data_IF_364868620045
#
_entry.id   IF_364868620045
#
_cell.length_a   1.000
_cell.length_b   1.000
_cell.length_c   1.000
_cell.angle_alpha   90.00
_cell.angle_beta   90.00
_cell.angle_gamma   90.00
#
_symmetry.space_group_name_H-M   'P 1'
#
loop_
_entity.id
_entity.type
_entity.pdbx_description
1 polymer ?
#
# COMPACT_ATOMS: atom_id res chain seq x y z
N UNK A 1 -2.89 -47.37 -14.44
CA UNK A 1 -3.05 -45.56 -13.53
C UNK A 1 -3.95 -44.82 -14.50
N UNK A 2 -5.27 -44.00 -14.14
CA UNK A 2 -6.43 -43.14 -14.92
C UNK A 2 -6.19 -41.88 -14.50
N UNK A 3 -5.57 -41.46 -16.33
CA UNK A 3 -5.62 -40.45 -16.41
C UNK A 3 -6.24 -38.65 -15.46
N UNK A 4 -6.21 -37.94 -15.34
CA UNK A 4 -6.56 -37.01 -14.94
C UNK A 4 -7.52 -36.01 -15.56
N UNK A 5 -9.06 -35.84 -15.94
CA UNK A 5 -9.48 -34.77 -16.76
C UNK A 5 -8.83 -33.63 -16.62
N UNK A 6 -9.23 -32.41 -17.80
CA UNK A 6 -8.66 -31.02 -18.23
C UNK A 6 -9.06 -30.75 -16.77
N UNK A 7 -10.59 -30.48 -16.52
CA UNK A 7 -11.03 -29.87 -15.00
C UNK A 7 -10.45 -30.41 -13.91
N UNK A 8 -10.22 -31.65 -13.47
CA UNK A 8 -9.81 -31.83 -12.69
C UNK A 8 -8.27 -31.79 -12.20
N UNK A 9 -7.64 -31.82 -13.41
CA UNK A 9 -6.08 -30.81 -13.55
C UNK A 9 -5.90 -29.44 -12.77
N UNK A 10 -6.86 -28.53 -13.25
CA UNK A 10 -7.07 -27.19 -13.35
C UNK A 10 -7.76 -27.03 -11.94
N UNK A 11 -8.70 -28.13 -11.20
CA UNK A 11 -9.23 -27.62 -10.05
C UNK A 11 -7.53 -28.12 -9.58
N UNK A 12 -7.16 -28.51 -9.36
CA UNK A 12 -5.98 -29.26 -8.68
C UNK A 12 -4.74 -27.66 -8.44
N UNK A 13 -4.62 -27.21 -9.54
CA UNK A 13 -3.53 -26.17 -9.63
C UNK A 13 -4.24 -24.66 -8.90
N UNK A 14 -5.49 -24.42 -8.91
CA UNK A 14 -6.20 -23.35 -8.97
C UNK A 14 -6.97 -23.48 -6.96
N UNK A 15 -6.98 -24.77 -6.29
CA UNK A 15 -7.46 -24.87 -5.24
C UNK A 15 -6.36 -24.28 -4.45
N UNK A 16 -4.99 -24.43 -4.35
CA UNK A 16 -4.22 -23.45 -3.42
C UNK A 16 -4.53 -22.24 -3.41
N UNK A 17 -5.37 -21.59 -4.45
CA UNK A 17 -5.48 -19.85 -4.88
C UNK A 17 -7.07 -19.53 -4.19
N UNK A 18 -7.57 -20.20 -3.59
CA UNK A 18 -8.60 -20.14 -3.07
C UNK A 18 -8.60 -20.26 -1.45
N UNK A 19 -8.29 -18.99 -1.12
CA UNK A 19 -8.34 -19.00 0.44
C UNK A 19 -9.23 -18.88 1.55
N UNK A 20 -9.02 -20.12 2.03
CA UNK A 20 -10.29 -20.15 2.83
C UNK A 20 -10.20 -18.58 3.99
N UNK A 21 -11.45 -19.37 5.16
CA UNK A 21 -11.42 -17.74 5.70
C UNK A 21 -10.26 -18.10 7.51
N UNK A 22 -10.24 -19.27 7.45
CA UNK A 22 -9.11 -19.30 8.65
C UNK A 22 -7.59 -19.50 8.33
N UNK A 23 -7.56 -19.45 6.43
CA UNK A 23 -6.29 -19.07 5.84
C UNK A 23 -6.27 -17.41 5.87
N UNK A 24 -7.08 -17.24 5.80
CA UNK A 24 -7.01 -14.98 6.04
C UNK A 24 -6.81 -14.95 6.93
N UNK A 25 -7.39 -15.62 8.44
CA UNK A 25 -7.38 -15.21 9.77
C UNK A 25 -5.81 -15.54 10.09
N UNK A 26 -5.28 -16.44 9.41
CA UNK A 26 -4.09 -17.24 9.86
C UNK A 26 -3.20 -15.53 9.65
N UNK A 27 -3.24 -15.23 8.05
CA UNK A 27 -2.46 -14.21 7.22
C UNK A 27 -2.44 -12.92 8.20
N UNK A 28 -4.16 -12.74 8.88
CA UNK A 28 -4.46 -11.14 9.27
C UNK A 28 -3.32 -11.22 10.45
N UNK A 29 -3.66 -11.72 11.30
CA UNK A 29 -2.51 -11.94 12.58
C UNK A 29 -1.04 -12.01 12.35
N UNK A 30 -0.64 -13.17 11.65
CA UNK A 30 0.71 -12.74 10.76
C UNK A 30 1.04 -11.45 10.34
N UNK A 31 0.62 -11.22 9.50
CA UNK A 31 0.61 -9.22 9.18
C UNK A 31 0.54 -8.35 10.32
N UNK A 32 -0.18 -8.75 11.32
CA UNK A 32 -0.61 -7.91 12.89
C UNK A 32 0.59 -7.95 13.26
N UNK A 33 1.36 -9.09 13.36
CA UNK A 33 2.30 -9.30 14.43
C UNK A 33 3.84 -8.72 13.75
N UNK A 34 3.72 -8.95 12.49
CA UNK A 34 4.82 -8.58 11.71
C UNK A 34 4.98 -7.02 11.72
N UNK A 35 3.80 -5.98 11.67
CA UNK A 35 3.59 -4.55 11.52
C UNK A 35 4.22 -4.14 13.49
N UNK A 36 3.83 -5.00 14.33
CA UNK A 36 4.29 -4.69 15.65
C UNK A 36 5.52 -4.80 15.70
N UNK A 37 6.31 -6.08 14.93
CA UNK A 37 8.01 -6.16 15.05
C UNK A 37 8.31 -4.75 14.31
N UNK A 38 7.64 -4.71 13.15
CA UNK A 38 8.30 -3.16 12.39
C UNK A 38 8.18 -1.77 13.54
N UNK A 39 7.41 -1.92 13.98
CA UNK A 39 7.63 -0.72 14.84
C UNK A 39 8.47 -0.49 16.04
N UNK A 40 8.43 -1.69 16.73
CA UNK A 40 10.00 -2.13 17.45
C UNK A 40 11.35 -2.07 17.21
N UNK A 41 11.44 -2.58 15.41
CA UNK A 41 11.96 -2.29 14.98
C UNK A 41 12.63 -0.82 14.53
N UNK A 42 12.01 -0.14 14.20
CA UNK A 42 11.61 1.27 14.03
C UNK A 42 12.54 2.23 14.52
N UNK A 43 11.56 1.99 15.89
CA UNK A 43 12.31 2.47 17.25
C UNK A 43 13.64 2.36 17.85
N UNK A 44 14.28 1.14 17.60
CA UNK A 44 15.70 0.68 18.07
C UNK A 44 16.61 1.41 17.03
N UNK A 45 16.24 1.09 15.72
CA UNK A 45 17.03 1.30 14.63
C UNK A 45 17.15 2.59 13.78
N UNK A 46 16.13 3.19 13.39
CA UNK A 46 15.55 4.59 12.74
C UNK A 46 15.37 4.16 11.16
N UNK A 47 16.68 4.87 10.85
CA UNK A 47 16.42 5.03 9.31
C UNK A 47 17.15 3.77 8.81
N UNK A 48 17.62 2.77 9.85
CA UNK A 48 18.45 1.46 9.65
C UNK A 48 17.18 0.63 9.03
N UNK A 49 16.98 0.07 8.04
CA UNK A 49 16.20 -1.11 7.54
C UNK A 49 16.75 -2.63 8.60
N UNK A 50 16.48 -3.57 9.16
CA UNK A 50 16.83 -4.84 9.27
C UNK A 50 15.71 -6.24 9.13
N UNK A 51 15.95 -6.31 7.76
CA UNK A 51 15.02 -7.66 6.91
C UNK A 51 14.64 -8.60 8.29
N UNK A 52 16.01 -9.27 8.71
CA UNK A 52 15.91 -10.31 9.60
C UNK A 52 15.15 -10.35 10.57
N UNK A 53 14.81 -8.62 10.97
CA UNK A 53 13.73 -8.47 12.55
C UNK A 53 12.24 -8.43 11.80
N UNK A 54 12.20 -7.93 10.77
CA UNK A 54 10.82 -7.54 9.97
C UNK A 54 11.11 -7.01 8.87
N UNK A 55 10.19 -7.98 7.75
CA UNK A 55 10.28 -7.45 6.20
C UNK A 55 9.49 -6.53 5.69
N UNK A 56 8.69 -5.66 6.80
CA UNK A 56 8.23 -4.47 6.35
C UNK A 56 9.30 -3.19 6.70
N UNK A 57 9.42 -2.17 6.13
CA UNK A 57 10.49 -1.12 6.11
C UNK A 57 10.02 0.06 7.27
N UNK A 58 8.64 0.05 7.63
CA UNK A 58 8.06 0.77 8.35
C UNK A 58 8.66 2.38 8.34
N UNK A 59 8.82 2.69 7.05
CA UNK A 59 9.29 4.09 7.00
C UNK A 59 8.51 5.30 7.51
N UNK A 60 8.91 6.04 7.68
CA UNK A 60 8.28 7.77 8.52
C UNK A 60 8.32 8.38 7.30
N UNK A 61 7.00 8.93 7.13
CA UNK A 61 6.10 9.79 6.02
C UNK A 61 6.82 11.12 6.81
N UNK A 62 6.83 11.38 7.50
CA UNK A 62 7.82 12.92 8.35
C UNK A 62 5.78 13.93 7.69
N UNK A 63 4.98 13.13 7.71
CA UNK A 63 3.71 13.71 7.73
C UNK A 63 3.01 14.07 9.14
N UNK A 64 2.89 14.80 9.54
CA UNK A 64 2.33 15.04 10.96
C UNK A 64 1.04 16.21 10.76
N UNK A 65 0.70 16.59 10.01
CA UNK A 65 -0.09 17.49 9.95
C UNK A 65 -1.29 17.03 8.59
N UNK A 66 -2.44 16.34 9.77
CA UNK A 66 -3.51 15.89 8.58
C UNK A 66 -4.33 17.26 8.48
N UNK A 67 -4.53 17.17 6.40
CA UNK A 67 -5.61 18.32 6.43
C UNK A 67 -6.90 18.27 6.88
N UNK A 68 -7.58 19.31 7.05
CA UNK A 68 -9.08 19.80 7.67
C UNK A 68 -10.38 19.73 6.32
N UNK A 69 -9.35 20.05 5.32
CA UNK A 69 -10.30 20.48 4.29
C UNK A 69 -10.88 21.47 4.13
N UNK A 70 -10.79 22.97 5.24
CA UNK A 70 -10.38 24.09 5.23
C UNK A 70 -9.54 25.17 4.66
N UNK A 71 -8.44 24.36 4.20
CA UNK A 71 -7.58 24.95 3.67
C UNK A 71 -7.95 25.47 1.79
N UNK A 72 -7.16 27.00 1.86
CA UNK A 72 -7.09 27.61 0.52
C UNK A 72 -6.00 28.35 -0.06
N UNK A 73 -6.17 27.94 -1.32
CA UNK A 73 -4.94 28.10 -2.35
C UNK A 73 -4.60 27.32 -3.29
N UNK A 74 -3.45 27.83 -4.42
CA UNK A 74 -2.73 27.06 -5.53
C UNK A 74 -2.04 26.08 -4.81
N UNK A 75 -1.77 24.52 -4.59
CA UNK A 75 -0.32 24.33 -4.90
C UNK A 75 -0.35 23.27 -6.06
N UNK A 76 0.72 22.52 -6.50
CA UNK A 76 1.42 21.82 -7.47
C UNK A 76 1.96 20.43 -6.45
N UNK A 77 1.65 19.50 -7.90
CA UNK A 77 2.36 18.40 -7.36
C UNK A 77 3.01 17.74 -8.93
N UNK A 78 4.25 17.10 -8.33
CA UNK A 78 4.03 16.09 -9.44
C UNK A 78 4.57 14.46 -9.12
N UNK A 79 3.90 14.02 -10.25
CA UNK A 79 3.90 12.49 -9.92
C UNK A 79 4.83 11.36 -10.92
N UNK A 80 5.64 11.01 -10.55
CA UNK A 80 6.38 10.57 -10.97
C UNK A 80 6.74 8.74 -10.67
N UNK A 81 5.73 8.28 -10.65
CA UNK A 81 5.55 6.81 -10.34
C UNK A 81 5.42 5.65 -11.24
N UNK A 82 5.52 5.96 -12.29
CA UNK A 82 4.43 4.89 -13.48
C UNK A 82 4.94 5.15 -14.80
N UNK A 83 4.37 5.17 -15.90
CA UNK A 83 5.08 4.91 -16.88
C UNK A 83 4.97 6.92 -17.64
N UNK A 84 4.31 7.46 -17.46
CA UNK A 84 3.83 8.81 -17.76
C UNK A 84 4.31 9.87 -16.83
N UNK A 85 4.44 11.02 -16.44
CA UNK A 85 4.71 11.69 -15.75
C UNK A 85 3.67 12.50 -15.71
N UNK A 86 3.45 13.18 -14.39
CA UNK A 86 2.42 14.00 -14.60
C UNK A 86 2.79 15.45 -13.46
N UNK A 87 2.07 16.36 -14.21
CA UNK A 87 2.63 17.94 -13.51
C UNK A 87 1.46 18.06 -13.20
N UNK A 88 0.36 18.24 -12.03
CA UNK A 88 -1.22 18.77 -11.64
C UNK A 88 -1.09 20.10 -10.76
N UNK A 89 -1.58 21.26 -11.50
CA UNK A 89 -2.09 22.28 -10.46
C UNK A 89 -3.86 21.99 -9.98
N UNK A 90 -3.44 22.50 -7.99
CA UNK A 90 -4.44 21.78 -7.50
C UNK A 90 -4.88 23.14 -6.96
N UNK A 91 -6.10 23.52 -7.04
CA UNK A 91 -6.75 24.89 -6.42
C UNK A 91 -7.56 24.36 -5.46
N UNK A 92 -7.26 24.15 -4.18
CA UNK A 92 -7.99 24.46 -3.35
C UNK A 92 -8.93 25.64 -2.59
N UNK A 93 -10.32 25.25 -2.55
CA UNK A 93 -11.28 26.38 -2.13
C UNK A 93 -11.99 26.40 -0.89
N UNK A 94 -11.35 25.45 0.37
CA UNK A 94 -12.31 25.32 1.29
C UNK A 94 -13.44 23.94 1.18
N UNK A 95 -13.83 23.87 1.87
CA UNK A 95 -15.11 22.95 2.34
C UNK A 95 -14.84 21.37 1.90
N UNK A 96 -13.50 21.13 1.46
CA UNK A 96 -13.00 19.56 0.97
C UNK A 96 -12.91 20.17 -1.09
N UNK A 97 -13.76 20.69 -1.18
CA UNK A 97 -13.65 20.74 -2.67
C UNK A 97 -12.34 21.37 -3.48
N UNK A 98 -11.76 20.31 -4.26
CA UNK A 98 -10.43 20.90 -5.07
C UNK A 98 -10.78 21.13 -6.94
N UNK A 99 -10.09 22.23 -7.49
CA UNK A 99 -10.31 22.25 -8.92
C UNK A 99 -8.97 21.79 -9.54
N UNK A 100 -8.43 20.77 -10.15
CA UNK A 100 -7.41 20.41 -11.14
C UNK A 100 -7.29 20.37 -11.99
N UNK A 101 -5.77 20.52 -12.82
CA UNK A 101 -5.56 20.95 -13.72
C UNK A 101 -4.29 19.90 -13.99
N UNK A 102 -4.30 18.43 -15.13
CA UNK A 102 -3.43 18.08 -15.04
C UNK A 102 -2.55 18.55 -16.70
N UNK A 103 -1.24 18.16 -16.82
CA UNK A 103 -0.65 17.81 -17.52
C UNK A 103 0.11 16.23 -17.91
N UNK A 104 0.02 15.66 -18.79
CA UNK A 104 0.56 14.63 -19.17
C UNK A 104 1.59 14.62 -20.45
N UNK A 105 2.89 14.38 -20.29
CA UNK A 105 4.12 14.11 -20.39
C UNK A 105 4.72 12.65 -20.96
#
# INVERSE_FOLDING_TARGET
MTQLSATQRAETVLAPLRLSKEKMEELRTAFKDELLRGLEMHKKHGLKWVPEECSLRMLDSCVSQIPTGDEVGVFYALDFGGTNVRAVRCELVGGGKIVSQQSLK
#
